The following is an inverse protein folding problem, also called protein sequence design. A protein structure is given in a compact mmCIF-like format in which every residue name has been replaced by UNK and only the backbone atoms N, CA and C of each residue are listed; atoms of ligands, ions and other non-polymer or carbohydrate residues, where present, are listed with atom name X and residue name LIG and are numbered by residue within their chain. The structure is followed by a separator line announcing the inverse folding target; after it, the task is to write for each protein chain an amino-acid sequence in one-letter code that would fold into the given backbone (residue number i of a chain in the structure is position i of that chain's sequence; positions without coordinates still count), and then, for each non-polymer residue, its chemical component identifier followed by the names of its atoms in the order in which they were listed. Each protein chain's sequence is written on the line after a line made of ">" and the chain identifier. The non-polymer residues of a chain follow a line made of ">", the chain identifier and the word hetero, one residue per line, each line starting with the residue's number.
data_IF_191362294527
#
_entry.id   IF_191362294527
#
_cell.length_a   1.000
_cell.length_b   1.000
_cell.length_c   1.000
_cell.angle_alpha   90.00
_cell.angle_beta   90.00
_cell.angle_gamma   90.00
#
_symmetry.space_group_name_H-M   'P 1'
#
loop_
_entity.id
_entity.type
_entity.pdbx_description
1 polymer ?
#
# COMPACT_ATOMS: atom_id res chain seq x y z
N UNK A 1 -2.56 52.25 2.61
CA UNK A 1 -2.02 51.18 2.39
C UNK A 1 -1.98 50.18 4.14
N UNK A 2 -2.81 49.05 3.33
CA UNK A 2 -2.59 48.28 4.21
C UNK A 2 -1.23 47.70 4.52
N UNK A 3 -1.28 47.29 6.02
CA UNK A 3 0.22 47.07 6.51
C UNK A 3 0.34 45.23 6.00
N UNK A 4 1.11 44.86 5.90
CA UNK A 4 1.78 43.31 5.71
C UNK A 4 1.47 42.59 6.99
N UNK A 5 0.36 41.91 6.70
CA UNK A 5 -0.10 41.22 7.51
C UNK A 5 1.39 39.87 8.02
N UNK A 6 1.97 39.79 9.24
CA UNK A 6 3.13 39.15 9.63
C UNK A 6 2.62 37.37 9.18
N UNK A 7 3.21 36.69 8.25
CA UNK A 7 3.52 35.65 7.63
C UNK A 7 3.81 34.45 9.16
N UNK A 8 2.88 33.85 9.74
CA UNK A 8 2.92 32.55 10.47
C UNK A 8 3.47 31.84 10.20
N UNK A 9 4.42 31.59 10.69
CA UNK A 9 6.03 30.57 10.06
C UNK A 9 5.36 29.29 10.97
N UNK A 10 4.77 28.21 10.37
CA UNK A 10 4.89 27.02 10.49
C UNK A 10 5.72 26.70 10.84
N UNK A 11 6.13 26.29 12.24
CA UNK A 11 6.93 25.19 12.89
C UNK A 11 7.10 23.84 12.31
N UNK A 12 7.55 23.79 11.04
CA UNK A 12 7.45 21.84 10.60
C UNK A 12 7.98 21.25 11.81
N UNK A 13 6.71 20.66 12.48
CA UNK A 13 6.61 19.46 13.14
C UNK A 13 7.96 18.23 12.81
N UNK A 14 8.60 17.96 13.44
CA UNK A 14 9.49 16.98 13.07
C UNK A 14 8.67 15.24 13.17
N UNK A 15 8.54 15.14 11.74
CA UNK A 15 7.99 13.82 11.58
C UNK A 15 7.71 12.80 12.99
N UNK A 16 6.67 11.99 12.92
CA UNK A 16 6.65 11.39 14.38
C UNK A 16 7.43 10.07 13.47
N UNK A 17 7.84 9.86 14.95
CA UNK A 17 8.93 8.08 14.62
C UNK A 17 8.39 7.17 15.31
N UNK A 18 7.21 6.80 14.81
CA UNK A 18 6.13 5.65 15.91
C UNK A 18 7.25 4.29 15.98
N UNK A 19 7.80 4.15 14.76
CA UNK A 19 8.59 3.02 14.70
C UNK A 19 9.62 2.95 15.12
N UNK A 20 10.41 3.96 15.98
CA UNK A 20 11.83 3.74 16.16
C UNK A 20 12.24 2.51 16.77
N UNK A 21 13.30 1.61 16.80
CA UNK A 21 13.59 0.55 17.46
C UNK A 21 13.04 -0.48 17.10
N UNK A 22 11.95 -0.29 16.19
CA UNK A 22 11.35 -1.78 15.50
C UNK A 22 12.37 -2.23 14.53
N UNK A 23 12.55 -3.62 13.76
CA UNK A 23 13.18 -4.01 13.20
C UNK A 23 12.03 -5.16 12.25
N UNK A 24 11.89 -4.69 11.18
CA UNK A 24 11.31 -5.28 10.03
C UNK A 24 12.23 -5.68 8.90
N UNK A 25 11.77 -7.43 8.78
CA UNK A 25 12.69 -8.16 7.95
C UNK A 25 10.99 -8.55 7.03
N UNK A 26 11.92 -7.76 5.49
CA UNK A 26 10.78 -8.47 4.26
C UNK A 26 11.58 -9.39 3.24
N UNK A 27 10.68 -10.64 2.79
CA UNK A 27 10.55 -11.42 2.05
C UNK A 27 9.79 -11.07 0.81
N UNK A 28 8.85 -9.82 0.92
CA UNK A 28 7.98 -9.13 0.01
C UNK A 28 8.24 -9.02 -1.62
N UNK A 29 8.33 -9.20 -2.93
CA UNK A 29 8.68 -8.98 -3.75
C UNK A 29 7.92 -8.15 -4.15
N UNK A 30 8.29 -7.22 -5.79
CA UNK A 30 7.14 -6.74 -6.40
C UNK A 30 6.59 -5.27 -5.71
N UNK A 31 5.81 -4.96 -5.98
CA UNK A 31 4.87 -3.47 -5.50
C UNK A 31 4.59 -3.38 -3.66
N UNK A 32 3.76 -4.62 -2.81
CA UNK A 32 2.64 -4.00 -2.04
C UNK A 32 3.65 -4.24 -1.09
N UNK A 33 4.34 -5.30 -1.02
CA UNK A 33 4.99 -5.58 -0.01
C UNK A 33 6.43 -4.12 0.31
N UNK A 34 7.62 -4.14 -1.03
CA UNK A 34 8.38 -2.71 -1.08
C UNK A 34 7.83 -1.93 -0.80
N UNK A 35 6.58 -1.51 -1.09
CA UNK A 35 5.69 -0.02 -0.91
C UNK A 35 5.64 -0.14 1.06
N UNK A 36 4.84 -0.71 1.75
CA UNK A 36 4.59 -0.99 2.54
C UNK A 36 6.05 -1.13 3.60
N UNK A 37 7.16 -1.36 3.20
CA UNK A 37 8.66 -1.39 3.46
C UNK A 37 8.95 -0.38 3.83
N UNK A 38 9.08 0.34 2.14
CA UNK A 38 9.13 1.95 2.18
C UNK A 38 8.57 2.91 3.65
N UNK A 39 7.40 2.86 3.42
CA UNK A 39 6.11 3.80 4.66
C UNK A 39 6.95 2.88 6.22
N UNK A 40 7.12 1.69 6.43
CA UNK A 40 7.38 1.49 7.60
C UNK A 40 9.39 2.41 7.60
N UNK A 41 10.10 2.63 6.80
CA UNK A 41 10.84 3.01 7.30
C UNK A 41 10.83 4.61 7.73
N UNK A 42 9.71 5.34 6.55
CA UNK A 42 9.67 6.47 7.16
C UNK A 42 9.51 6.72 8.56
N UNK A 43 7.95 5.53 9.21
CA UNK A 43 7.54 5.86 10.20
C UNK A 43 8.62 5.66 11.49
N UNK A 44 9.99 5.11 10.93
CA UNK A 44 11.29 5.11 11.48
C UNK A 44 12.06 3.65 12.35
N UNK A 45 11.51 2.35 11.48
CA UNK A 45 11.69 1.14 11.38
C UNK A 45 12.90 0.92 11.00
N UNK A 46 13.99 0.01 11.31
CA UNK A 46 15.09 -0.33 10.61
C UNK A 46 14.87 -1.59 10.08
N UNK A 47 14.51 -1.47 8.52
CA UNK A 47 14.16 -2.36 7.50
C UNK A 47 15.36 -2.92 7.30
N UNK A 48 15.12 -4.09 6.31
CA UNK A 48 16.06 -4.96 6.01
C UNK A 48 15.16 -5.67 4.88
N UNK A 49 15.85 -5.81 3.42
CA UNK A 49 15.09 -6.73 2.54
C UNK A 49 15.83 -7.72 2.50
N UNK A 50 15.09 -8.85 2.15
CA UNK A 50 15.65 -10.56 1.43
C UNK A 50 15.44 -10.90 0.39
N UNK A 51 15.85 -11.06 -0.94
CA UNK A 51 15.47 -11.29 -2.14
C UNK A 51 16.26 -12.43 -2.52
N UNK A 52 15.27 -13.56 -3.58
CA UNK A 52 16.12 -14.69 -4.05
C UNK A 52 17.39 -13.98 -5.00
N UNK A 53 18.03 -14.82 -5.28
CA UNK A 53 19.53 -14.90 -6.30
C UNK A 53 18.84 -13.90 -7.75
N UNK A 54 19.58 -13.17 -8.69
CA UNK A 54 18.61 -12.86 -10.11
C UNK A 54 18.51 -14.61 -10.67
N UNK A 55 17.45 -14.32 -12.13
CA UNK A 55 17.55 -15.40 -12.58
C UNK A 55 19.15 -15.58 -13.24
N UNK A 56 19.13 -16.94 -13.61
CA UNK A 56 20.30 -17.43 -14.31
C UNK A 56 20.48 -16.79 -15.83
N UNK A 57 21.60 -16.54 -15.82
CA UNK A 57 21.73 -15.74 -16.87
C UNK A 57 21.30 -14.24 -16.75
N UNK A 58 21.24 -13.16 -15.65
CA UNK A 58 20.75 -12.19 -15.57
C UNK A 58 22.37 -11.42 -15.94
N UNK A 59 21.93 -9.95 -16.20
CA UNK A 59 23.49 -9.21 -16.19
C UNK A 59 23.81 -9.32 -14.53
N UNK A 60 25.07 -8.54 -14.03
CA UNK A 60 25.90 -8.41 -12.69
C UNK A 60 24.67 -7.16 -12.73
N UNK A 61 24.22 -7.36 -11.30
CA UNK A 61 23.64 -6.32 -10.57
C UNK A 61 22.31 -6.38 -10.60
N UNK A 62 22.02 -7.27 -11.54
CA UNK A 62 20.23 -7.77 -11.34
C UNK A 62 19.67 -8.16 -10.17
N UNK A 63 18.46 -7.33 -9.84
CA UNK A 63 17.38 -7.75 -8.68
C UNK A 63 17.11 -9.23 -8.74
N UNK A 64 16.78 -10.13 -7.86
CA UNK A 64 15.80 -10.93 -8.04
C UNK A 64 14.54 -10.37 -7.48
N UNK A 65 14.44 -9.43 -7.35
CA UNK A 65 13.12 -8.71 -7.20
C UNK A 65 12.13 -8.82 -8.75
N UNK A 66 11.18 -9.09 -9.33
CA UNK A 66 10.82 -8.47 -10.86
C UNK A 66 10.52 -7.65 -10.96
N UNK A 67 10.07 -6.42 -10.14
CA UNK A 67 10.07 -5.18 -10.11
C UNK A 67 11.67 -4.37 -10.47
N UNK A 68 12.93 -5.24 -9.88
CA UNK A 68 14.21 -4.48 -10.21
C UNK A 68 14.58 -5.23 -11.44
N UNK A 69 13.87 -6.35 -12.25
CA UNK A 69 14.41 -6.40 -13.64
C UNK A 69 13.19 -5.16 -14.42
N UNK A 70 12.00 -4.94 -14.47
CA UNK A 70 11.04 -4.44 -14.99
C UNK A 70 10.74 -3.09 -15.35
N UNK A 71 11.24 -2.60 -13.80
CA UNK A 71 10.89 -1.33 -13.20
C UNK A 71 12.52 -0.93 -12.61
N UNK A 72 13.62 -0.66 -12.85
CA UNK A 72 14.22 -0.62 -12.29
C UNK A 72 14.79 1.04 -11.17
N UNK A 73 14.25 1.60 -12.04
CA UNK A 73 13.80 3.43 -11.09
C UNK A 73 12.99 3.50 -10.25
N UNK A 74 12.13 2.54 -10.00
CA UNK A 74 10.60 2.29 -9.19
C UNK A 74 11.13 1.49 -8.02
N UNK A 75 12.10 0.57 -8.68
CA UNK A 75 12.87 -0.45 -7.32
C UNK A 75 13.71 0.37 -6.39
N UNK A 76 14.35 0.61 -7.23
CA UNK A 76 15.62 1.94 -6.38
C UNK A 76 15.07 2.99 -5.52
N UNK A 77 13.79 3.77 -6.29
CA UNK A 77 13.17 4.41 -5.05
C UNK A 77 12.62 3.77 -4.07
N UNK A 78 11.90 2.40 -4.41
CA UNK A 78 11.10 2.07 -2.84
C UNK A 78 12.40 1.49 -1.74
N UNK A 79 13.37 1.08 -2.19
CA UNK A 79 14.40 0.36 -1.29
C UNK A 79 15.66 1.96 -0.98
N UNK A 80 14.89 2.58 -1.54
CA UNK A 80 15.88 3.79 -1.17
C UNK A 80 16.01 4.29 0.95
N UNK A 81 17.56 4.05 1.04
CA UNK A 81 18.02 3.73 2.35
C UNK A 81 17.24 2.84 3.27
N UNK A 82 16.86 1.55 2.43
CA UNK A 82 16.85 -0.05 2.70
C UNK A 82 17.86 -0.57 2.23
N UNK A 83 18.26 -1.56 3.46
CA UNK A 83 19.45 -2.60 3.12
C UNK A 83 18.78 -3.43 2.04
N UNK A 84 19.19 -3.97 1.35
CA UNK A 84 18.73 -5.34 0.23
C UNK A 84 19.36 -6.87 0.55
N UNK A 85 19.70 -7.79 0.65
CA UNK A 85 20.47 -8.95 0.84
C UNK A 85 20.14 -10.01 0.01
N UNK A 86 20.46 -10.34 -1.06
CA UNK A 86 20.37 -11.71 -1.70
C UNK A 86 20.91 -13.11 -1.02
N UNK A 87 19.57 -13.83 -0.84
CA UNK A 87 19.67 -15.01 0.20
C UNK A 87 18.89 -15.74 -0.94
N UNK A 88 19.74 -17.37 -1.35
CA UNK A 88 18.57 -18.66 -1.97
C UNK A 88 18.23 -19.38 -0.63
N UNK A 89 16.92 -19.06 -0.42
CA UNK A 89 16.17 -19.92 0.67
C UNK A 89 16.14 -21.02 0.23
N UNK A 90 16.55 -21.85 -0.48
CA UNK A 90 16.35 -23.18 -1.07
C UNK A 90 17.56 -24.00 -0.17
N UNK A 91 18.62 -22.91 -0.32
CA UNK A 91 20.18 -23.46 0.30
C UNK A 91 20.23 -23.50 1.81
N UNK A 92 20.72 -24.38 2.30
CA UNK A 92 20.97 -24.30 4.04
C UNK A 92 21.87 -23.18 4.31
N UNK A 93 22.76 -22.56 3.54
CA UNK A 93 23.63 -21.44 3.84
C UNK A 93 22.41 -20.12 4.25
N UNK A 94 21.42 -20.10 3.21
CA UNK A 94 20.37 -19.05 2.85
C UNK A 94 19.57 -19.34 3.98
N UNK A 95 19.38 -20.28 4.50
CA UNK A 95 18.44 -20.79 5.53
C UNK A 95 18.89 -20.26 6.98
N UNK A 96 20.24 -20.40 7.33
CA UNK A 96 21.16 -20.19 7.90
C UNK A 96 21.18 -18.51 8.26
N UNK A 97 21.37 -18.22 6.88
CA UNK A 97 21.73 -16.76 7.14
C UNK A 97 19.95 -15.89 7.76
N UNK A 98 18.80 -16.65 6.82
CA UNK A 98 17.74 -15.65 6.98
C UNK A 98 17.44 -16.11 8.53
N UNK A 99 17.66 -17.15 9.22
CA UNK A 99 17.13 -17.42 11.26
C UNK A 99 18.30 -16.29 11.59
N UNK A 100 19.33 -16.26 11.47
CA UNK A 100 20.61 -14.95 12.49
C UNK A 100 19.72 -14.00 12.18
N UNK A 101 18.89 -13.54 10.98
CA UNK A 101 17.81 -12.27 10.56
C UNK A 101 16.95 -12.01 11.66
N UNK A 102 16.26 -13.35 11.41
CA UNK A 102 15.10 -13.25 12.11
C UNK A 102 15.55 -13.20 13.56
N UNK A 103 16.37 -13.87 14.35
CA UNK A 103 16.44 -13.74 16.05
C UNK A 103 16.34 -12.60 16.26
N UNK A 104 16.62 -11.74 15.67
CA UNK A 104 16.70 -9.91 15.72
C UNK A 104 15.75 -8.96 15.42
N UNK A 105 15.02 -9.82 14.66
CA UNK A 105 13.59 -9.25 14.07
C UNK A 105 12.62 -9.08 15.01
N UNK A 106 11.83 -8.01 14.47
CA UNK A 106 10.27 -7.87 15.39
C UNK A 106 9.45 -8.24 14.72
N UNK A 107 8.89 -8.15 13.21
CA UNK A 107 8.23 -8.15 12.31
C UNK A 107 9.07 -8.84 11.26
N UNK A 108 8.35 -10.04 10.34
CA UNK A 108 8.74 -10.78 9.32
C UNK A 108 7.30 -10.08 8.62
N UNK A 109 7.52 -9.30 7.55
CA UNK A 109 6.69 -9.34 6.50
C UNK A 109 7.10 -9.89 5.12
N UNK A 110 5.83 -10.61 4.72
CA UNK A 110 5.88 -11.66 3.62
C UNK A 110 5.02 -11.41 2.89
N UNK A 111 4.90 -12.13 1.36
CA UNK A 111 3.92 -12.44 -0.03
C UNK A 111 4.01 -13.23 -0.25
N UNK A 112 4.87 -14.34 0.26
CA UNK A 112 4.38 -15.97 -0.44
C UNK A 112 3.39 -16.43 -0.39
N UNK A 113 2.74 -17.21 -0.81
CA UNK A 113 1.74 -18.20 -0.72
C UNK A 113 2.14 -19.07 1.02
N UNK A 114 1.01 -19.23 1.65
CA UNK A 114 1.29 -20.12 2.25
C UNK A 114 2.24 -21.61 2.10
N UNK A 115 1.54 -22.25 1.36
CA UNK A 115 2.20 -23.16 0.52
C UNK A 115 3.60 -22.94 0.58
N UNK A 116 4.10 -21.89 0.00
CA UNK A 116 5.95 -21.49 -0.44
C UNK A 116 6.75 -21.82 1.10
N UNK A 117 5.73 -20.90 1.99
CA UNK A 117 6.53 -20.58 3.33
C UNK A 117 6.39 -22.23 3.91
N UNK A 118 5.25 -22.65 3.55
CA UNK A 118 5.78 -23.95 4.47
C UNK A 118 6.22 -24.71 4.32
N UNK A 119 6.88 -24.91 3.13
CA UNK A 119 7.76 -25.74 2.46
C UNK A 119 9.23 -25.23 2.52
N UNK A 120 9.45 -24.28 2.80
CA UNK A 120 10.46 -22.96 3.39
C UNK A 120 10.45 -23.66 4.64
N UNK A 121 9.99 -23.90 5.60
CA UNK A 121 10.11 -24.40 7.37
C UNK A 121 9.76 -22.82 7.88
N UNK A 122 8.98 -21.62 6.97
CA UNK A 122 8.77 -20.48 7.71
C UNK A 122 6.93 -20.57 7.82
N UNK A 123 6.51 -21.59 7.77
CA UNK A 123 5.10 -21.47 8.74
C UNK A 123 4.91 -20.65 10.20
N UNK A 124 3.85 -19.92 10.23
CA UNK A 124 3.59 -19.93 11.21
C UNK A 124 4.14 -20.43 12.63
N UNK A 125 3.34 -21.45 12.82
CA UNK A 125 3.36 -22.33 13.67
C UNK A 125 4.41 -22.65 13.80
N UNK A 126 5.87 -23.40 13.34
CA UNK A 126 7.16 -22.94 13.59
C UNK A 126 8.43 -21.64 14.11
N UNK A 127 7.67 -20.69 13.12
CA UNK A 127 8.16 -19.49 13.31
C UNK A 127 8.03 -18.97 15.08
N UNK A 128 6.53 -19.13 15.56
CA UNK A 128 6.55 -18.53 16.28
C UNK A 128 6.76 -19.38 18.20
N UNK A 129 6.74 -20.78 17.25
CA UNK A 129 7.50 -21.76 18.47
C UNK A 129 9.27 -21.18 19.07
N UNK A 130 9.47 -21.31 17.51
CA UNK A 130 11.13 -20.83 17.73
C UNK A 130 11.51 -19.37 18.00
N UNK A 131 10.73 -18.48 17.33
CA UNK A 131 10.93 -16.97 18.04
C UNK A 131 9.63 -16.40 18.53
N UNK A 132 9.15 -16.43 19.91
CA UNK A 132 7.61 -16.16 20.35
C UNK A 132 7.17 -14.47 20.31
N UNK A 133 8.42 -13.85 19.89
CA UNK A 133 8.29 -12.50 20.26
C UNK A 133 7.99 -11.83 18.99
N UNK A 134 8.63 -12.36 17.39
CA UNK A 134 8.33 -12.85 16.40
C UNK A 134 6.50 -12.38 15.93
N UNK A 135 6.30 -10.99 15.41
CA UNK A 135 4.96 -11.26 14.32
C UNK A 135 5.79 -11.19 12.79
N UNK A 136 4.59 -12.13 12.24
CA UNK A 136 4.53 -11.94 11.08
C UNK A 136 3.33 -11.41 10.25
N UNK A 137 3.67 -10.71 9.17
CA UNK A 137 2.54 -9.99 8.27
C UNK A 137 2.34 -10.44 6.94
N UNK A 138 1.29 -11.82 6.42
CA UNK A 138 1.65 -12.05 5.47
C UNK A 138 0.47 -11.28 4.36
N UNK A 139 1.17 -10.47 3.23
CA UNK A 139 0.55 -10.23 2.10
C UNK A 139 0.03 -11.49 1.30
N UNK A 140 -0.79 -11.72 1.05
CA UNK A 140 -1.61 -12.41 -0.04
C UNK A 140 -2.78 -11.73 -0.78
N UNK A 141 -2.86 -12.59 -2.44
CA UNK A 141 -4.08 -11.97 -2.75
C UNK A 141 -5.66 -12.21 -2.38
N UNK A 142 -5.67 -13.21 -1.84
CA UNK A 142 -7.00 -13.43 -1.50
C UNK A 142 -7.23 -13.92 0.28
N UNK A 143 -8.50 -13.67 0.96
CA UNK A 143 -7.85 -14.10 2.21
C UNK A 143 -8.44 -15.39 2.62
N UNK A 144 -7.79 -16.17 3.45
CA UNK A 144 -7.87 -17.42 4.02
C UNK A 144 -7.57 -18.92 3.02
N UNK A 145 -8.57 -19.23 2.71
CA UNK A 145 -7.73 -21.03 1.81
C UNK A 145 -7.91 -20.15 0.38
N UNK A 146 -8.13 -18.70 -0.19
CA UNK A 146 -7.84 -18.38 -1.46
C UNK A 146 -6.77 -17.42 -1.13
N UNK A 147 -5.61 -17.69 -0.49
CA UNK A 147 -4.53 -17.25 -0.39
C UNK A 147 -3.66 -17.95 -1.47
N UNK A 148 -4.22 -19.33 -1.67
CA UNK A 148 -3.19 -19.96 -2.65
C UNK A 148 -3.41 -19.59 -4.17
N UNK A 149 -4.55 -18.64 -4.50
CA UNK A 149 -4.97 -18.59 -5.92
C UNK A 149 -4.11 -17.10 -6.74
N UNK A 150 -3.85 -17.46 -7.44
CA UNK A 150 -3.09 -16.22 -8.30
C UNK A 150 -4.32 -15.40 -8.63
N UNK A 151 -3.36 -13.58 -8.68
CA UNK A 151 -4.29 -12.86 -8.99
C UNK A 151 -3.45 -11.47 -8.85
N UNK A 152 -3.23 -10.38 -9.66
CA UNK A 152 -2.80 -9.39 -9.91
C UNK A 152 -3.75 -8.23 -9.15
N UNK A 153 -3.77 -6.94 -9.14
CA UNK A 153 -3.89 -5.66 -9.20
C UNK A 153 -4.96 -5.60 -10.01
N UNK A 154 -5.31 -5.88 -11.00
CA UNK A 154 -6.40 -5.85 -12.15
C UNK A 154 -7.85 -6.87 -11.38
N UNK A 155 -7.36 -8.08 -11.41
CA UNK A 155 -8.27 -9.13 -10.92
C UNK A 155 -8.72 -8.77 -9.67
N UNK A 156 -8.50 -7.83 -8.71
CA UNK A 156 -8.99 -7.78 -7.53
C UNK A 156 -9.81 -6.67 -7.87
N UNK A 157 -9.35 -5.42 -8.60
CA UNK A 157 -9.99 -4.41 -8.93
C UNK A 157 -11.50 -4.60 -9.20
N UNK A 158 -11.20 -6.18 -10.75
CA UNK A 158 -12.17 -6.17 -11.28
C UNK A 158 -13.56 -6.74 -10.64
N UNK A 159 -13.48 -7.53 -9.27
CA UNK A 159 -13.83 -8.43 -8.56
C UNK A 159 -14.54 -7.27 -7.28
N UNK A 160 -13.71 -6.01 -7.39
CA UNK A 160 -14.11 -5.02 -6.26
C UNK A 160 -15.03 -4.33 -6.93
N UNK A 161 -15.70 -4.03 -8.22
CA UNK A 161 -16.23 -3.58 -9.18
C UNK A 161 -15.88 -2.21 -9.50
N UNK A 162 -14.40 -2.20 -9.39
CA UNK A 162 -13.81 -0.74 -9.44
C UNK A 162 -12.89 -1.04 -11.27
N UNK A 163 -13.32 -1.76 -12.10
CA UNK A 163 -13.04 -1.82 -13.42
C UNK A 163 -14.32 -1.24 -14.14
N UNK A 164 -14.71 -0.09 -14.52
CA UNK A 164 -15.84 0.13 -14.66
C UNK A 164 -16.17 0.69 -16.36
N UNK A 165 -15.10 0.09 -17.17
CA UNK A 165 -15.46 0.03 -19.04
C UNK A 165 -14.02 -0.44 -19.10
N UNK A 166 -13.69 -0.62 -20.19
CA UNK A 166 -12.09 -1.06 -21.18
C UNK A 166 -10.73 -0.42 -20.99
N UNK A 167 -10.84 0.60 -20.24
CA UNK A 167 -9.64 1.33 -19.76
C UNK A 167 -8.97 0.77 -18.33
N UNK A 168 -7.98 1.11 -18.39
CA UNK A 168 -6.91 0.35 -17.00
C UNK A 168 -7.51 1.55 -16.15
N UNK A 169 -7.04 1.04 -15.01
CA UNK A 169 -7.55 1.88 -13.75
C UNK A 169 -5.93 2.61 -13.75
N UNK A 170 -6.18 3.89 -13.21
CA UNK A 170 -5.43 4.97 -13.04
C UNK A 170 -3.91 4.48 -12.11
N UNK A 171 -3.74 3.85 -11.42
CA UNK A 171 -3.06 2.93 -10.44
C UNK A 171 -2.69 2.10 -10.06
N UNK A 172 -2.39 1.52 -9.26
CA UNK A 172 -2.48 -0.50 -8.84
C UNK A 172 -3.34 0.41 -7.50
N UNK A 173 -4.49 0.29 -7.44
CA UNK A 173 -5.28 0.89 -5.81
C UNK A 173 -5.06 -0.65 -4.81
N UNK A 174 -5.83 -1.74 -5.28
CA UNK A 174 -5.61 -3.03 -4.40
C UNK A 174 -4.06 -3.55 -4.07
N UNK A 175 -2.85 -3.18 -4.51
CA UNK A 175 -1.50 -3.15 -4.19
C UNK A 175 -1.22 -2.21 -3.65
N UNK A 176 -1.23 -0.78 -3.72
CA UNK A 176 -0.87 0.68 -2.86
C UNK A 176 -1.97 0.33 -1.61
N UNK A 177 -2.95 0.01 -1.87
CA UNK A 177 -3.43 -0.21 -0.68
C UNK A 177 -3.49 -1.17 0.58
N UNK A 178 -3.38 -2.24 -0.10
CA UNK A 178 -2.78 -3.36 0.35
C UNK A 178 -0.98 -2.89 1.13
N UNK A 179 -0.61 -2.20 0.61
CA UNK A 179 0.80 -1.61 1.22
C UNK A 179 0.50 -0.65 2.43
N UNK A 180 -0.65 -0.09 2.47
CA UNK A 180 -0.93 0.73 3.45
C UNK A 180 -1.57 -0.26 4.75
N UNK A 181 -2.74 -1.45 4.41
CA UNK A 181 -3.30 -2.16 5.44
C UNK A 181 -1.82 -3.06 6.04
N UNK A 182 -0.85 -3.48 4.73
CA UNK A 182 0.45 -3.97 5.98
C UNK A 182 0.86 -3.11 6.60
N UNK A 183 1.40 -1.55 6.65
CA UNK A 183 1.62 -0.93 7.53
C UNK A 183 0.90 -0.74 8.43
N UNK A 184 -0.27 -0.70 8.36
CA UNK A 184 -0.73 -0.99 9.38
C UNK A 184 -0.73 -2.05 10.29
N UNK A 185 -1.07 -3.34 9.27
CA UNK A 185 -0.63 -4.93 10.23
C UNK A 185 0.51 -4.74 11.28
N UNK A 186 1.59 -3.79 10.61
CA UNK A 186 2.92 -3.99 11.43
C UNK A 186 2.76 -2.93 13.20
N UNK A 187 1.83 -1.88 12.54
CA UNK A 187 1.70 -1.21 13.81
C UNK A 187 1.13 -1.87 14.73
N UNK A 188 -0.09 -2.53 14.39
CA UNK A 188 -0.71 -3.56 15.00
C UNK A 188 0.35 -4.50 15.99
N UNK A 189 0.63 -5.03 15.51
CA UNK A 189 1.51 -6.20 15.55
C UNK A 189 2.18 -5.73 16.61
N UNK A 190 3.32 -4.72 16.47
CA UNK A 190 4.21 -3.43 17.19
C UNK A 190 3.33 -3.34 18.82
N UNK A 191 2.23 -2.64 18.85
CA UNK A 191 1.33 -2.49 20.02
C UNK A 191 0.81 -3.30 20.46
N UNK A 192 0.04 -4.63 19.91
CA UNK A 192 -0.08 -6.00 20.54
C UNK A 192 0.70 -7.03 21.13
N UNK A 193 2.05 -6.69 20.74
CA UNK A 193 3.37 -7.21 21.46
C UNK A 193 3.57 -6.12 22.59
N UNK A 194 3.16 -5.11 22.80
CA UNK A 194 3.51 -4.44 24.29
C UNK A 194 2.89 -4.56 25.38
N UNK A 195 1.91 -4.92 25.32
CA UNK A 195 0.61 -5.81 25.65
C UNK A 195 1.27 -7.19 26.75
N UNK A 196 1.48 -8.12 25.76
CA UNK A 196 1.31 -9.54 25.79
C UNK A 196 2.87 -9.51 26.24
N UNK A 197 3.99 -9.59 25.08
CA UNK A 197 5.31 -9.75 25.09
C UNK A 197 5.59 -10.78 23.96
N UNK A 198 4.14 -11.38 23.53
CA UNK A 198 4.32 -12.33 22.39
C UNK A 198 4.41 -11.69 20.60
N UNK A 199 4.52 -12.15 19.68
CA UNK A 199 4.40 -12.09 18.78
C UNK A 199 2.90 -12.29 17.88
N UNK A 200 2.41 -11.75 16.88
CA UNK A 200 1.15 -12.03 16.52
C UNK A 200 0.96 -12.33 14.77
N UNK A 201 0.07 -13.43 14.70
CA UNK A 201 0.21 -13.57 13.16
C UNK A 201 -1.10 -12.82 12.35
N UNK A 202 -1.15 -12.06 11.26
CA UNK A 202 -1.81 -11.04 10.42
C UNK A 202 -1.86 -11.27 9.22
N UNK A 203 -3.33 -11.85 8.59
CA UNK A 203 -2.81 -11.83 6.88
C UNK A 203 -3.73 -10.83 6.50
N UNK A 204 -2.81 -9.91 5.11
CA UNK A 204 -3.12 -9.02 4.43
C UNK A 204 -3.43 -9.52 3.60
N UNK A 205 -5.00 -9.14 3.09
CA UNK A 205 -5.69 -9.75 1.22
C UNK A 205 -5.87 -8.51 0.49
N UNK A 206 -5.04 -8.44 -0.46
CA UNK A 206 -4.79 -7.54 -1.98
C UNK A 206 -6.31 -7.20 -2.13
N UNK A 207 -7.37 -8.33 -2.22
CA UNK A 207 -8.58 -8.28 -2.39
C UNK A 207 -9.55 -7.70 -1.48
N UNK A 208 -8.92 -7.74 0.06
CA UNK A 208 -9.58 -6.73 1.00
C UNK A 208 -9.12 -5.19 0.85
N UNK A 209 -8.42 -5.18 0.19
CA UNK A 209 -7.92 -4.00 -0.11
C UNK A 209 -8.57 -3.45 -1.33
N UNK A 210 -8.88 -3.96 -2.25
CA UNK A 210 -9.54 -3.51 -3.16
C UNK A 210 -11.30 -2.93 -2.51
N UNK A 211 -12.11 -3.79 -1.94
CA UNK A 211 -13.14 -4.11 -1.50
C UNK A 211 -13.64 -2.88 -0.45
N UNK A 212 -12.94 -2.39 0.20
CA UNK A 212 -12.26 -1.77 1.02
C UNK A 212 -12.06 -0.34 0.09
N UNK A 213 -11.39 0.16 -0.72
CA UNK A 213 -11.47 1.17 -1.63
C UNK A 213 -12.67 0.89 -2.33
N UNK A 214 -13.62 -0.04 -2.43
CA UNK A 214 -14.53 -0.27 -3.40
C UNK A 214 -16.03 0.45 -2.65
N UNK A 215 -15.64 0.60 -1.49
CA UNK A 215 -17.10 1.02 -0.40
C UNK A 215 -18.06 2.05 -1.04
N UNK A 216 -17.01 3.50 -1.33
CA UNK A 216 -18.16 4.83 -1.77
C UNK A 216 -19.01 4.40 -3.12
N UNK A 217 -18.46 2.76 -4.08
CA UNK A 217 -19.23 2.60 -5.04
C UNK A 217 -20.30 1.70 -4.39
N UNK A 218 -19.73 1.18 -3.39
CA UNK A 218 -21.09 0.03 -2.86
C UNK A 218 -21.87 0.98 -2.24
N UNK A 219 -21.66 1.88 -1.55
CA UNK A 219 -22.58 2.89 -0.87
C UNK A 219 -23.14 4.10 -1.78
N UNK A 220 -23.20 3.32 -3.31
CA UNK A 220 -23.75 4.37 -4.27
C UNK A 220 -23.34 5.86 -4.38
N UNK A 221 -22.32 5.67 -3.80
CA UNK A 221 -21.62 7.33 -4.32
C UNK A 221 -21.05 7.71 -5.51
N UNK A 222 -20.44 6.59 -5.57
CA UNK A 222 -19.70 6.92 -6.82
C UNK A 222 -20.12 6.80 -7.88
N UNK A 223 -21.28 5.48 -8.08
CA UNK A 223 -22.46 5.43 -9.27
C UNK A 223 -22.18 6.33 -10.52
N UNK A 224 -22.90 6.11 -11.35
CA UNK A 224 -23.12 7.10 -12.55
C UNK A 224 -24.22 8.05 -12.00
N UNK A 225 -25.16 7.68 -10.66
CA UNK A 225 -26.14 8.70 -10.59
C UNK A 225 -25.94 8.95 -9.32
N UNK A 226 -24.79 8.71 -8.45
CA UNK A 226 -24.75 9.04 -7.14
C UNK A 226 -23.86 10.44 -7.61
N UNK A 227 -24.24 10.82 -6.22
CA UNK A 227 -23.72 12.39 -5.77
C UNK A 227 -21.96 12.76 -6.26
N UNK A 228 -21.31 11.79 -6.07
CA UNK A 228 -19.68 11.97 -6.86
C UNK A 228 -19.82 10.90 -7.77
N UNK A 229 -20.53 10.64 -8.50
CA UNK A 229 -20.63 9.74 -9.41
C UNK A 229 -20.72 10.38 -10.98
N UNK A 230 -20.71 11.44 -11.06
CA UNK A 230 -20.91 12.52 -12.43
C UNK A 230 -22.50 12.67 -12.71
N UNK A 231 -23.59 12.23 -11.75
CA UNK A 231 -24.82 12.88 -12.35
C UNK A 231 -24.76 14.58 -11.73
N UNK A 232 -23.67 14.79 -11.34
CA UNK A 232 -24.09 16.19 -10.60
C UNK A 232 -23.61 17.01 -11.33
N UNK A 233 -23.60 18.28 -11.79
CA UNK A 233 -22.77 19.50 -12.73
C UNK A 233 -21.65 19.79 -12.17
N UNK A 234 -21.76 19.92 -10.97
CA UNK A 234 -20.86 20.43 -9.86
C UNK A 234 -19.77 19.71 -9.18
N UNK A 235 -19.57 18.60 -9.85
CA UNK A 235 -18.98 17.21 -9.57
C UNK A 235 -18.41 16.75 -10.77
N UNK A 236 -18.03 17.09 -11.63
CA UNK A 236 -17.62 16.70 -12.87
C UNK A 236 -15.82 16.99 -13.69
N UNK A 237 -15.63 16.11 -14.21
CA UNK A 237 -14.87 16.78 -15.23
C UNK A 237 -15.06 17.08 -17.00
N UNK A 238 -14.67 18.35 -17.19
CA UNK A 238 -15.16 18.94 -18.10
C UNK A 238 -13.91 18.88 -19.37
N UNK A 239 -13.65 19.31 -20.47
CA UNK A 239 -13.16 19.40 -21.51
C UNK A 239 -12.88 20.95 -21.34
N UNK A 240 -11.56 21.36 -21.39
CA UNK A 240 -11.01 22.63 -21.40
C UNK A 240 -10.33 23.13 -22.57
N UNK A 241 -10.33 24.60 -23.19
CA UNK A 241 -9.23 24.83 -24.52
C UNK A 241 -8.30 23.83 -24.58
N UNK A 242 -7.24 23.69 -23.82
CA UNK A 242 -5.62 23.18 -23.77
C UNK A 242 -5.86 21.36 -22.46
N UNK A 243 -6.82 21.19 -22.39
CA UNK A 243 -6.86 20.32 -21.36
C UNK A 243 -8.69 20.03 -20.74
N UNK A 244 -8.27 19.44 -19.28
CA UNK A 244 -9.11 19.46 -18.49
C UNK A 244 -9.58 19.82 -17.54
N UNK A 245 -10.33 20.06 -16.84
CA UNK A 245 -10.40 20.53 -15.55
C UNK A 245 -11.30 20.05 -14.95
N UNK A 246 -11.26 19.85 -13.52
CA UNK A 246 -11.71 18.90 -12.32
C UNK A 246 -12.64 20.21 -11.92
N UNK A 247 -13.65 19.85 -11.40
CA UNK A 247 -15.03 20.64 -10.56
C UNK A 247 -15.23 19.83 -9.73
N UNK A 248 -15.28 20.76 -8.45
CA UNK A 248 -15.73 19.97 -7.10
C UNK A 248 -16.39 21.13 -6.46
N UNK A 249 -17.14 21.09 -6.71
CA UNK A 249 -18.48 22.78 -6.01
C UNK A 249 -20.14 22.01 -5.62
N UNK A 250 -19.67 21.17 -4.87
CA UNK A 250 -21.28 20.51 -3.80
C UNK A 250 -21.57 21.68 -3.27
N UNK A 251 -21.10 21.97 -2.80
CA UNK A 251 -21.43 22.72 -1.30
C UNK A 251 -21.98 24.40 -2.34
N UNK A 252 -23.56 24.91 -1.64
CA UNK A 252 -24.31 26.07 -2.44
C UNK A 252 -22.92 27.58 -2.56
N UNK A 253 -22.29 27.43 -1.76
CA UNK A 253 -21.39 28.85 -1.41
C UNK A 253 -20.05 28.33 -2.92
N UNK A 254 -19.62 27.42 -3.07
CA UNK A 254 -18.81 26.89 -3.87
C UNK A 254 -19.52 26.81 -5.22
N UNK A 255 -20.48 26.45 -5.69
CA UNK A 255 -21.48 26.31 -6.79
C UNK A 255 -22.13 27.86 -7.30
N UNK A 256 -22.25 28.74 -5.91
CA UNK A 256 -22.41 30.37 -6.42
C UNK A 256 -21.38 30.81 -6.65
N UNK A 257 -20.09 30.56 -6.06
CA UNK A 257 -18.68 30.74 -6.52
C UNK A 257 -18.41 30.30 -8.03
N UNK A 258 -18.59 29.39 -8.71
CA UNK A 258 -18.52 28.62 -9.88
C UNK A 258 -19.23 29.51 -10.90
N UNK A 259 -20.40 29.31 -10.39
CA UNK A 259 -21.59 29.83 -11.78
C UNK A 259 -21.11 31.81 -11.88
N UNK A 260 -20.63 31.93 -10.75
CA UNK A 260 -20.11 34.01 -10.49
C UNK A 260 -18.55 34.00 -11.79
N UNK A 261 -17.86 32.64 -11.53
CA UNK A 261 -16.75 32.56 -12.19
C UNK A 261 -17.21 32.39 -13.67
N UNK A 262 -17.56 31.64 -14.34
CA UNK A 262 -17.94 31.42 -15.37
C UNK A 262 -18.96 32.11 -16.11
N UNK A 263 -19.49 32.77 -15.42
CA UNK A 263 -20.63 33.78 -15.89
C UNK A 263 -21.98 33.04 -16.43
N UNK A 264 -22.02 32.46 -15.62
CA UNK A 264 -23.37 31.35 -15.57
C UNK A 264 -24.22 31.56 -14.27
N UNK A 265 -25.46 32.03 -14.99
CA UNK A 265 -26.88 31.73 -13.96
C UNK A 265 -26.65 31.23 -13.06
N UNK A 266 -27.42 31.05 -11.89
CA UNK A 266 -27.66 30.21 -10.80
C UNK A 266 -29.05 29.88 -11.02
N UNK A 267 -29.73 29.16 -11.98
CA UNK A 267 -30.95 28.95 -12.36
C UNK A 267 -31.28 27.02 -12.28
N UNK A 268 -31.50 26.73 -11.52
CA UNK A 268 -31.93 25.40 -11.14
C UNK A 268 -31.06 24.28 -11.04
N UNK A 269 -29.55 24.82 -10.82
CA UNK A 269 -28.63 23.91 -10.05
C UNK A 269 -29.03 23.05 -9.07
N UNK A 270 -29.07 22.23 -8.97
CA UNK A 270 -29.10 21.25 -7.44
C UNK A 270 -28.55 20.86 -6.81
N UNK A 271 -28.12 21.72 -5.48
CA UNK A 271 -27.27 21.44 -4.82
C UNK A 271 -27.56 20.35 -3.94
N UNK A 272 -26.41 20.03 -3.37
CA UNK A 272 -26.35 18.30 -2.90
C UNK A 272 -27.11 18.91 -1.06
N UNK A 273 -26.92 20.20 -0.66
CA UNK A 273 -27.45 20.69 0.40
C UNK A 273 -28.28 21.74 0.24
#
# INVERSE_FOLDING_TARGET
>A
MPTPTAATTVTSSRPVKPLRGVRVLSLALNLPGPAALMRLKSMGATCLKAEPPAPRGSAAGTSGDPMGQYNPKAYAQLHEGIRVLTMDLKTDKGQARLHQELARTDVLLTSFRPSALNKLGLGWKGLHKTYPRLSVVAIVGAPGPRAEEPGHDLTYLADAGLVTGLDLPATLFADMGGALMASEAVLKAVLARGGNGKGTFQEVALSDAAQWLALPRAWGLTQPEGAVGGAHAGYQVYPCKDGRVAVAALEPHFAAALCSAAGIEITGMKTLF
#
